data_IF_978798321421
#
_entry.id   IF_978798321421
#
_cell.length_a   1.000
_cell.length_b   1.000
_cell.length_c   1.000
_cell.angle_alpha   90.00
_cell.angle_beta   90.00
_cell.angle_gamma   90.00
#
_symmetry.space_group_name_H-M   'P 1'
#
loop_
_entity.id
_entity.type
_entity.pdbx_description
1 polymer ?
#
# COMPACT_ATOMS: atom_id res chain seq x y z
N UNK A 1 -13.18 -1.15 -4.00
CA UNK A 1 -12.43 -0.39 -3.94
C UNK A 1 -11.98 0.44 -3.19
N UNK A 2 -10.59 0.84 -2.59
CA UNK A 2 -10.51 1.46 -1.47
C UNK A 2 -10.09 3.18 -2.13
N UNK A 3 -9.99 4.17 -1.09
CA UNK A 3 -10.06 5.40 -1.44
C UNK A 3 -8.83 5.87 -1.48
N UNK A 4 -7.85 6.89 -1.89
CA UNK A 4 -6.79 7.64 -1.39
C UNK A 4 -6.20 7.65 0.24
N UNK A 5 -7.26 8.06 0.72
CA UNK A 5 -7.04 8.01 2.35
C UNK A 5 -6.89 6.44 2.97
N UNK A 6 -7.25 5.79 2.65
CA UNK A 6 -7.85 4.64 3.44
C UNK A 6 -6.06 4.25 2.98
N UNK A 7 -5.84 3.98 1.57
CA UNK A 7 -4.64 3.62 0.93
C UNK A 7 -3.50 4.24 2.10
N UNK A 8 -3.54 5.37 1.94
CA UNK A 8 -2.54 6.26 3.28
C UNK A 8 -2.57 5.47 4.33
N UNK A 9 -3.51 5.51 5.28
CA UNK A 9 -3.40 5.19 6.21
C UNK A 9 -3.13 3.46 6.99
N UNK A 10 -3.41 2.87 5.85
CA UNK A 10 -2.99 0.93 5.83
C UNK A 10 -1.46 1.79 5.87
N UNK A 11 -0.85 2.59 4.37
CA UNK A 11 0.94 2.74 4.00
C UNK A 11 2.00 2.90 5.53
N UNK A 12 0.63 3.74 6.15
CA UNK A 12 1.34 3.99 7.60
C UNK A 12 1.64 3.09 9.03
N UNK A 13 0.03 2.65 8.88
CA UNK A 13 0.39 1.36 9.83
C UNK A 13 1.21 0.19 9.08
N UNK A 14 0.76 0.09 8.21
CA UNK A 14 2.10 -1.64 7.68
C UNK A 14 3.82 -0.69 8.01
N UNK A 15 4.18 0.72 7.70
CA UNK A 15 5.46 1.35 7.76
C UNK A 15 5.81 1.13 9.46
N UNK A 16 4.55 0.89 10.27
CA UNK A 16 4.84 1.54 11.84
C UNK A 16 5.10 -0.02 12.03
N UNK A 17 4.36 -0.86 11.80
CA UNK A 17 4.67 -2.44 11.70
C UNK A 17 5.97 -3.24 11.66
N UNK A 18 6.45 -2.65 10.31
CA UNK A 18 7.54 -3.19 9.73
C UNK A 18 8.67 -2.38 9.97
N UNK A 19 8.72 -1.17 9.28
CA UNK A 19 10.38 -0.18 10.26
C UNK A 19 10.44 -0.06 11.08
N UNK A 20 11.73 -0.44 11.60
CA UNK A 20 12.19 0.47 12.84
C UNK A 20 12.49 1.66 12.72
N UNK A 21 11.37 3.17 13.02
CA UNK A 21 11.75 4.31 12.45
C UNK A 21 12.67 4.70 13.23
N UNK A 22 13.32 4.17 14.62
CA UNK A 22 13.98 4.77 15.42
C UNK A 22 15.67 5.17 15.23
N UNK A 23 15.96 3.83 14.42
CA UNK A 23 16.94 3.51 13.17
C UNK A 23 16.96 3.31 11.98
N UNK A 24 16.22 4.05 10.90
CA UNK A 24 16.66 4.69 9.87
C UNK A 24 16.00 5.79 9.56
N UNK A 25 17.04 5.98 8.56
CA UNK A 25 17.33 7.55 8.21
C UNK A 25 15.91 8.38 7.72
N UNK A 26 15.36 9.59 7.74
CA UNK A 26 13.87 9.77 6.96
C UNK A 26 13.82 9.34 5.28
N UNK A 27 15.02 9.56 4.87
CA UNK A 27 15.37 9.12 3.69
C UNK A 27 14.40 7.54 3.50
N UNK A 28 15.05 6.44 3.98
CA UNK A 28 14.94 5.09 4.18
C UNK A 28 13.57 4.89 4.68
N UNK A 29 12.82 5.57 5.51
CA UNK A 29 11.34 5.48 6.04
C UNK A 29 10.39 6.41 4.87
N UNK A 30 10.91 7.85 4.18
CA UNK A 30 9.99 7.90 2.89
C UNK A 30 10.16 6.51 1.93
N UNK A 31 11.26 6.23 1.25
CA UNK A 31 11.08 4.77 0.39
C UNK A 31 10.16 3.70 0.94
N UNK A 32 10.31 3.42 2.24
CA UNK A 32 9.57 1.95 2.29
C UNK A 32 8.34 2.68 2.47
N UNK A 33 7.80 3.95 2.72
CA UNK A 33 6.25 4.18 2.93
C UNK A 33 6.04 4.00 1.33
N UNK A 34 6.78 5.02 0.35
CA UNK A 34 6.36 5.16 -0.91
C UNK A 34 6.08 3.23 -2.02
N UNK A 35 7.01 2.89 -1.31
CA UNK A 35 7.34 1.58 -1.90
C UNK A 35 5.91 0.78 -1.63
N UNK A 36 5.55 0.62 -0.19
CA UNK A 36 4.02 0.15 0.67
C UNK A 36 3.14 1.00 -0.37
N UNK A 37 3.04 2.08 -0.48
CA UNK A 37 2.07 2.82 -0.83
C UNK A 37 1.56 2.17 -2.50
N UNK A 38 2.44 2.52 -3.14
CA UNK A 38 2.54 1.99 -4.73
C UNK A 38 2.32 0.07 -4.70
N UNK A 39 2.55 -0.49 -3.81
CA UNK A 39 1.76 -1.86 -3.54
C UNK A 39 0.44 -2.06 -3.24
N UNK A 40 0.14 -1.26 -2.65
CA UNK A 40 -1.41 -1.02 -1.96
C UNK A 40 -1.96 -0.43 -3.14
N UNK A 41 -1.59 0.52 -3.75
CA UNK A 41 -2.08 0.94 -5.18
C UNK A 41 -2.65 0.18 -6.39
N UNK A 42 -1.43 -0.47 -6.82
CA UNK A 42 -1.37 -1.53 -7.66
C UNK A 42 -2.48 -2.90 -7.30
N UNK A 43 -1.86 -3.48 -5.97
CA UNK A 43 -3.68 -4.50 -5.44
C UNK A 43 -5.08 -3.87 -5.58
N UNK A 44 -4.95 -2.74 -5.23
CA UNK A 44 -5.94 -1.76 -5.59
C UNK A 44 -6.92 -1.53 -6.55
N UNK A 45 -5.93 -1.74 -7.94
CA UNK A 45 -6.30 -1.34 -9.16
C UNK A 45 -6.27 -2.83 -9.57
N UNK A 46 -6.15 -3.90 -9.18
CA UNK A 46 -6.33 -5.31 -9.62
C UNK A 46 -7.77 -5.91 -8.90
N UNK A 47 -8.08 -5.69 -7.96
CA UNK A 47 -9.38 -5.63 -7.47
C UNK A 47 -10.57 -4.84 -8.20
N UNK A 48 -10.12 -3.55 -8.66
CA UNK A 48 -11.48 -2.92 -9.53
C UNK A 48 -11.35 -3.24 -11.01
N UNK A 49 -10.26 -3.77 -11.40
CA UNK A 49 -10.11 -4.58 -12.64
C UNK A 49 -10.94 -6.05 -12.38
N UNK A 50 -10.59 -6.66 -11.76
CA UNK A 50 -11.60 -8.35 -11.28
C UNK A 50 -13.20 -7.99 -11.33
N UNK A 51 -13.29 -6.75 -10.95
CA UNK A 51 -14.72 -6.64 -11.20
C UNK A 51 -15.43 -6.64 -12.78
N UNK A 52 -14.49 -7.16 -13.31
CA UNK A 52 -14.54 -7.34 -14.70
C UNK A 52 -14.30 -9.08 -15.26
N UNK A 53 -13.97 -9.74 -14.38
CA UNK A 53 -13.63 -11.14 -14.47
C UNK A 53 -14.64 -11.81 -14.10
N UNK A 54 -15.61 -11.91 -15.10
CA UNK A 54 -16.32 -13.18 -15.03
C UNK A 54 -15.04 -14.01 -14.71
N UNK A 55 -15.77 -14.80 -13.13
CA UNK A 55 -15.24 -15.86 -12.59
C UNK A 55 -15.36 -16.64 -13.87
N UNK A 56 -14.41 -17.54 -14.33
CA UNK A 56 -14.38 -18.68 -14.84
C UNK A 56 -15.07 -19.70 -14.47
N UNK A 57 -16.34 -20.16 -14.92
CA UNK A 57 -17.21 -21.52 -14.82
C UNK A 57 -16.05 -22.41 -15.33
#
# INVERSE_FOLDING_TARGET
>A
MFNNETLRALSLEILKSKCDLKNSSEEEILKFYLDIYASLQNANKTLKSDDNIKILK
#
